data_IF_923047206744
#
_entry.id   IF_923047206744
#
_cell.length_a   1.000
_cell.length_b   1.000
_cell.length_c   1.000
_cell.angle_alpha   90.00
_cell.angle_beta   90.00
_cell.angle_gamma   90.00
#
_symmetry.space_group_name_H-M   'P 1'
#
loop_
_entity.id
_entity.type
_entity.pdbx_description
1 polymer ?
#
# COMPACT_ATOMS: atom_id res chain seq x y z
N UNK A 1 -38.55 0.98 4.59
CA UNK A 1 -37.72 0.10 5.10
C UNK A 1 -36.46 0.83 6.23
N UNK A 2 -36.52 0.03 7.64
CA UNK A 2 -35.28 0.98 8.82
C UNK A 2 -33.93 0.67 7.41
N UNK A 3 -33.15 1.95 7.52
CA UNK A 3 -32.57 2.16 6.39
C UNK A 3 -31.13 1.53 7.48
N UNK A 4 -31.12 0.07 7.83
CA UNK A 4 -29.97 -0.85 8.69
C UNK A 4 -28.45 -0.11 8.11
N UNK A 5 -27.35 0.67 8.87
CA UNK A 5 -26.54 0.89 8.51
C UNK A 5 -25.80 -0.29 7.62
N UNK A 6 -24.40 -0.12 7.31
CA UNK A 6 -23.45 -0.75 6.47
C UNK A 6 -23.32 -2.41 6.64
N UNK A 7 -22.96 -2.23 8.25
CA UNK A 7 -22.79 -3.03 9.32
C UNK A 7 -24.07 -3.74 9.75
N UNK A 8 -25.21 -3.81 9.39
CA UNK A 8 -26.39 -4.54 9.97
C UNK A 8 -27.17 -4.99 8.85
N UNK A 9 -26.28 -4.41 7.49
CA UNK A 9 -26.87 -5.24 6.45
C UNK A 9 -25.60 -6.32 6.03
N UNK A 10 -24.24 -5.97 6.02
CA UNK A 10 -23.24 -7.25 6.08
C UNK A 10 -23.75 -8.47 6.94
N UNK A 11 -23.90 -7.90 8.16
CA UNK A 11 -24.39 -9.46 8.86
C UNK A 11 -25.89 -9.80 8.17
N UNK A 12 -26.59 -8.89 8.06
CA UNK A 12 -28.10 -9.99 7.32
C UNK A 12 -27.17 -10.48 6.02
N UNK A 13 -26.63 -10.32 5.35
CA UNK A 13 -26.19 -11.15 4.18
C UNK A 13 -25.35 -12.58 4.79
N UNK A 14 -24.36 -12.29 5.65
CA UNK A 14 -23.67 -13.02 6.29
C UNK A 14 -24.44 -14.53 6.71
N UNK A 15 -25.51 -13.82 7.79
CA UNK A 15 -26.22 -14.86 8.49
C UNK A 15 -27.60 -15.54 7.49
N UNK A 16 -28.04 -14.40 6.67
CA UNK A 16 -28.81 -15.40 5.58
C UNK A 16 -28.17 -16.73 4.77
N UNK A 17 -27.06 -16.57 3.91
CA UNK A 17 -26.34 -17.06 3.60
C UNK A 17 -26.19 -18.29 4.27
N UNK A 18 -25.53 -18.27 5.14
CA UNK A 18 -25.40 -19.14 6.66
C UNK A 18 -26.46 -19.62 6.92
N UNK A 19 -27.58 -19.72 7.09
CA UNK A 19 -28.94 -20.39 6.84
C UNK A 19 -28.77 -21.87 5.67
N UNK A 20 -28.48 -21.43 4.20
CA UNK A 20 -28.62 -22.48 3.02
C UNK A 20 -26.75 -23.00 3.42
N UNK A 21 -26.60 -22.72 4.62
CA UNK A 21 -25.02 -23.67 4.52
C UNK A 21 -24.09 -22.68 4.04
N UNK A 22 -23.89 -21.74 3.25
CA UNK A 22 -22.69 -21.09 2.77
C UNK A 22 -22.08 -20.30 4.03
N UNK A 23 -20.90 -20.39 3.66
CA UNK A 23 -19.60 -19.77 4.61
C UNK A 23 -19.18 -18.51 3.64
N UNK A 24 -18.86 -17.41 4.86
CA UNK A 24 -17.89 -16.30 4.10
C UNK A 24 -16.54 -16.66 3.38
N UNK A 25 -16.51 -15.91 2.00
CA UNK A 25 -15.34 -16.81 1.63
C UNK A 25 -13.95 -16.68 2.27
N UNK A 26 -13.87 -15.66 2.92
CA UNK A 26 -12.66 -15.10 3.87
C UNK A 26 -13.30 -15.01 4.84
N UNK A 27 -12.27 -15.36 6.15
CA UNK A 27 -12.42 -15.57 7.78
C UNK A 27 -12.93 -13.72 7.79
N UNK A 28 -14.06 -13.37 8.99
CA UNK A 28 -13.99 -12.40 9.61
C UNK A 28 -13.17 -11.76 10.27
N UNK A 29 -12.18 -12.65 11.31
CA UNK A 29 -11.36 -12.12 11.65
C UNK A 29 -10.03 -11.63 11.51
N UNK A 30 -9.05 -10.94 11.36
CA UNK A 30 -7.65 -10.77 10.69
C UNK A 30 -6.57 -12.16 11.24
N UNK A 31 -6.67 -12.61 12.41
CA UNK A 31 -5.56 -13.31 12.62
C UNK A 31 -6.30 -15.24 12.27
N UNK A 32 -7.34 -15.14 11.91
CA UNK A 32 -7.83 -16.50 10.86
C UNK A 32 -7.76 -16.46 9.44
N UNK A 33 -8.10 -15.26 9.26
CA UNK A 33 -7.74 -14.46 7.79
C UNK A 33 -5.64 -14.79 7.23
N UNK A 34 -5.00 -13.90 7.94
CA UNK A 34 -3.69 -14.35 7.63
C UNK A 34 -3.40 -15.35 8.17
N UNK A 35 -3.81 -16.91 8.58
CA UNK A 35 -3.83 -18.01 9.16
C UNK A 35 -3.86 -19.01 8.04
N UNK A 36 -5.39 -18.42 7.60
CA UNK A 36 -5.87 -18.68 5.97
C UNK A 36 -4.76 -18.79 4.83
N UNK A 37 -4.30 -17.53 4.95
CA UNK A 37 -3.89 -17.30 3.76
C UNK A 37 -2.31 -17.86 3.92
N UNK A 38 -1.75 -18.29 5.05
CA UNK A 38 -0.39 -18.78 5.50
C UNK A 38 -0.02 -19.98 4.62
N UNK A 39 -1.54 -20.64 4.80
CA UNK A 39 -1.64 -22.39 4.09
C UNK A 39 -1.45 -22.17 2.48
N UNK A 40 -2.21 -20.90 1.74
CA UNK A 40 -2.47 -21.03 0.62
C UNK A 40 -1.41 -20.59 -0.07
N UNK A 41 -0.99 -19.68 0.60
CA UNK A 41 0.60 -18.88 -0.22
C UNK A 41 1.90 -19.81 0.27
N UNK A 42 2.54 -20.12 -1.34
CA UNK A 42 3.70 -20.61 -1.08
C UNK A 42 4.65 -19.70 -0.17
N UNK A 43 5.78 -20.37 0.02
CA UNK A 43 7.07 -19.50 1.38
C UNK A 43 7.52 -18.05 0.88
N UNK A 44 8.07 -18.07 -0.14
CA UNK A 44 8.43 -16.90 -0.82
C UNK A 44 7.19 -15.53 -0.70
N UNK A 45 5.84 -16.02 -1.03
CA UNK A 45 5.21 -15.01 -0.99
C UNK A 45 4.58 -14.65 -0.14
N UNK A 46 4.19 -15.64 0.93
CA UNK A 46 4.15 -15.74 2.40
C UNK A 46 4.98 -14.53 3.46
N UNK A 47 6.41 -14.97 2.48
CA UNK A 47 6.93 -14.36 3.72
C UNK A 47 7.47 -12.83 3.50
N UNK A 48 7.46 -12.51 1.85
CA UNK A 48 7.79 -11.48 1.54
C UNK A 48 6.39 -10.41 1.76
N UNK A 49 4.76 -10.58 2.12
CA UNK A 49 4.05 -9.97 2.60
C UNK A 49 3.63 -9.87 4.23
N UNK A 50 4.12 -11.35 4.29
CA UNK A 50 4.31 -11.36 6.28
C UNK A 50 5.20 -10.56 6.79
N UNK A 51 6.83 -10.80 6.41
CA UNK A 51 7.78 -10.53 7.08
C UNK A 51 7.67 -8.66 7.76
N UNK A 52 8.71 -8.06 8.33
CA UNK A 52 9.18 -7.08 8.57
C UNK A 52 10.51 -7.17 8.83
N UNK A 53 11.18 -5.33 9.13
CA UNK A 53 12.79 -5.43 9.57
C UNK A 53 12.78 -6.12 10.85
N UNK A 54 14.17 -6.48 10.43
CA UNK A 54 15.02 -6.95 11.99
C UNK A 54 14.32 -8.21 12.37
N UNK A 55 13.98 -8.18 13.83
CA UNK A 55 13.10 -9.38 14.53
C UNK A 55 11.34 -8.92 14.53
N UNK A 56 11.26 -7.89 13.91
CA UNK A 56 10.06 -7.93 13.65
C UNK A 56 8.88 -7.62 15.18
N UNK A 57 9.89 -6.80 16.01
CA UNK A 57 9.33 -5.78 16.90
C UNK A 57 8.34 -4.75 16.77
N UNK A 58 8.93 -4.15 15.98
CA UNK A 58 8.45 -2.95 15.25
C UNK A 58 6.47 -3.19 14.81
N UNK A 59 6.88 -4.62 13.76
CA UNK A 59 5.60 -5.05 13.21
C UNK A 59 4.53 -5.32 14.54
N UNK A 60 5.31 -5.92 15.38
CA UNK A 60 4.41 -6.59 16.66
C UNK A 60 4.16 -5.37 17.54
N UNK A 61 4.49 -4.43 17.63
CA UNK A 61 4.44 -3.30 18.32
C UNK A 61 3.69 -2.15 17.89
N UNK A 62 3.57 -2.13 16.03
CA UNK A 62 2.27 -1.28 15.81
C UNK A 62 0.66 -2.73 15.73
N UNK A 63 0.83 -3.31 16.24
CA UNK A 63 -0.31 -4.49 16.48
C UNK A 63 -1.26 -3.58 17.78
N UNK A 64 0.06 -4.58 18.79
CA UNK A 64 -0.16 -4.26 20.40
C UNK A 64 -0.63 -2.80 20.46
N UNK A 65 -0.11 -1.93 19.83
CA UNK A 65 -0.44 -0.38 20.08
C UNK A 65 -2.32 -0.17 20.10
N UNK A 66 -2.81 -0.80 19.00
CA UNK A 66 -4.39 -0.59 19.33
C UNK A 66 -4.55 -1.41 20.48
N UNK A 67 -4.08 -2.52 20.76
CA UNK A 67 -4.98 -3.48 22.27
C UNK A 67 -4.80 -2.74 23.97
N UNK A 68 -3.98 -1.38 23.63
CA UNK A 68 -3.78 -0.86 25.00
C UNK A 68 -5.07 0.44 24.95
N UNK A 69 -5.98 0.96 23.92
CA UNK A 69 -6.94 1.15 23.68
C UNK A 69 -8.18 0.93 23.80
N UNK A 70 -8.87 1.01 24.77
CA UNK A 70 -10.50 0.59 24.81
C UNK A 70 -11.59 1.57 24.50
N UNK A 71 -12.34 1.32 23.73
CA UNK A 71 -13.68 1.88 23.51
C UNK A 71 -14.73 2.00 24.50
N UNK A 72 -14.62 3.78 25.21
CA UNK A 72 -16.05 3.55 26.18
C UNK A 72 -17.55 3.69 25.38
N UNK A 73 -18.13 2.64 25.16
CA UNK A 73 -19.53 3.00 24.93
C UNK A 73 -20.36 3.74 25.83
N UNK A 74 -21.73 4.47 24.92
CA UNK A 74 -22.54 5.88 25.85
C UNK A 74 -23.67 5.03 25.72
N UNK A 75 -24.49 5.00 26.37
CA UNK A 75 -25.67 3.76 26.25
C UNK A 75 -27.02 5.27 26.18
N UNK A 76 -28.01 4.64 25.63
CA UNK A 76 -29.15 5.51 25.55
C UNK A 76 -28.93 6.99 24.77
N UNK A 77 -28.18 6.34 23.74
CA UNK A 77 -28.36 7.00 22.46
C UNK A 77 -28.83 6.57 21.51
N UNK A 78 -29.70 7.47 20.55
CA UNK A 78 -30.10 6.74 19.15
C UNK A 78 -29.22 6.91 18.66
N UNK A 79 -29.25 6.39 18.22
CA UNK A 79 -28.13 5.33 16.86
C UNK A 79 -28.32 4.89 15.44
N UNK A 80 -29.85 5.01 16.06
CA UNK A 80 -30.64 4.29 14.39
C UNK A 80 -30.32 4.54 12.95
N UNK A 81 -29.59 5.59 12.70
CA UNK A 81 -29.17 6.19 11.75
C UNK A 81 -27.45 6.46 11.89
N UNK A 82 -26.84 5.97 11.03
CA UNK A 82 -25.02 6.73 11.33
C UNK A 82 -24.71 7.11 9.98
N UNK A 83 -24.06 8.27 9.98
CA UNK A 83 -22.97 8.94 9.04
C UNK A 83 -21.81 8.02 8.96
N UNK A 84 -20.88 7.34 8.22
CA UNK A 84 -19.90 6.70 8.39
C UNK A 84 -18.63 7.54 7.05
N UNK A 85 -19.53 8.74 6.52
CA UNK A 85 -18.21 9.40 5.54
C UNK A 85 -17.81 10.32 6.22
N UNK A 86 -16.60 10.85 5.85
CA UNK A 86 -15.64 11.77 5.51
C UNK A 86 -15.51 12.33 4.20
N UNK A 87 -14.69 13.79 4.34
CA UNK A 87 -14.43 14.33 3.33
C UNK A 87 -13.13 14.31 3.49
N UNK A 88 -12.46 14.20 2.20
CA UNK A 88 -10.85 14.12 2.29
C UNK A 88 -10.62 14.51 0.94
N UNK A 89 -9.89 16.02 0.55
CA UNK A 89 -9.24 16.31 -0.67
C UNK A 89 -10.47 16.80 -1.85
N UNK A 90 -11.69 17.22 -1.19
CA UNK A 90 -13.02 17.67 -2.19
C UNK A 90 -13.75 16.18 -2.46
N UNK A 91 -13.10 14.92 -1.91
CA UNK A 91 -13.99 13.45 -1.88
C UNK A 91 -14.59 13.70 -0.79
N UNK A 92 -15.95 13.26 -1.11
CA UNK A 92 -16.65 12.20 -0.05
C UNK A 92 -16.61 10.98 0.04
N UNK A 93 -15.89 10.11 0.63
CA UNK A 93 -15.52 8.90 1.31
C UNK A 93 -16.80 7.88 1.76
N UNK A 94 -16.73 6.89 1.87
CA UNK A 94 -18.14 5.91 2.61
C UNK A 94 -17.37 6.18 3.85
N UNK A 95 -16.52 5.69 4.40
CA UNK A 95 -15.78 5.77 5.53
C UNK A 95 -14.52 6.41 5.40
N UNK A 96 -13.45 6.57 6.60
CA UNK A 96 -12.20 6.55 6.82
C UNK A 96 -11.38 6.14 6.51
N UNK A 97 -11.84 5.23 5.53
CA UNK A 97 -10.70 4.04 4.89
C UNK A 97 -10.20 4.18 4.00
N UNK A 98 -8.83 4.23 3.36
CA UNK A 98 -8.39 3.71 2.16
C UNK A 98 -7.38 2.38 1.74
N UNK A 99 -7.23 1.55 0.47
CA UNK A 99 -6.30 0.69 0.41
C UNK A 99 -4.82 1.67 0.22
N UNK A 100 -4.09 1.18 1.18
CA UNK A 100 -2.65 1.34 1.48
C UNK A 100 -1.88 0.87 -0.14
N UNK A 101 -0.86 1.53 -0.39
CA UNK A 101 0.45 1.11 -1.62
C UNK A 101 0.60 -0.36 -1.13
N UNK A 102 0.38 -1.15 -1.75
CA UNK A 102 1.28 -2.46 -1.53
C UNK A 102 2.21 -3.25 -2.63
N UNK A 103 3.50 -2.75 -2.82
CA UNK A 103 3.88 -3.55 -4.33
C UNK A 103 3.80 -4.40 -4.58
N UNK A 104 4.53 -5.24 -5.80
CA UNK A 104 4.63 -6.44 -5.99
C UNK A 104 3.40 -7.45 -5.74
N UNK A 105 2.50 -7.32 -5.60
CA UNK A 105 1.30 -7.80 -5.51
C UNK A 105 0.80 -9.21 -6.32
N UNK A 106 1.38 -9.21 -7.03
CA UNK A 106 1.44 -10.19 -8.45
C UNK A 106 2.01 -12.30 -7.68
N UNK A 107 2.98 -11.64 -6.44
CA UNK A 107 3.48 -12.56 -5.72
C UNK A 107 2.37 -13.32 -4.93
N UNK A 108 1.05 -12.54 -4.23
CA UNK A 108 0.43 -12.87 -3.89
C UNK A 108 -1.00 -13.99 -4.76
N UNK A 109 -1.72 -13.14 -6.03
CA UNK A 109 -2.41 -13.42 -7.26
C UNK A 109 -2.29 -13.02 -8.43
N UNK A 110 -2.43 -13.91 -9.39
CA UNK A 110 -1.84 -13.45 -10.68
C UNK A 110 -3.04 -12.34 -11.06
N UNK A 111 -3.89 -11.50 -10.52
CA UNK A 111 -4.62 -10.65 -11.24
C UNK A 111 -3.93 -9.60 -10.09
N UNK A 112 -3.16 -9.29 -9.56
CA UNK A 112 -2.83 -8.08 -8.44
C UNK A 112 -3.20 -7.38 -8.81
N UNK A 113 -2.31 -5.94 -8.84
CA UNK A 113 -3.85 -4.74 -8.60
C UNK A 113 -5.16 -4.50 -9.18
N UNK A 114 -5.09 -5.09 -10.15
CA UNK A 114 -6.81 -5.45 -10.89
C UNK A 114 -7.46 -5.65 -9.85
N UNK A 115 -7.75 -7.05 -9.53
CA UNK A 115 -8.59 -7.24 -8.61
C UNK A 115 -8.47 -6.86 -7.31
N UNK A 116 -7.31 -5.81 -6.91
CA UNK A 116 -7.53 -4.71 -5.94
C UNK A 116 -8.40 -3.44 -5.86
N UNK A 117 -7.98 -2.87 -7.18
CA UNK A 117 -8.46 -1.69 -7.89
C UNK A 117 -10.05 -1.75 -8.50
N UNK A 118 -10.41 -3.32 -9.43
CA UNK A 118 -12.02 -3.68 -8.94
C UNK A 118 -12.63 -3.63 -7.78
N UNK A 119 -12.27 -4.31 -6.75
CA UNK A 119 -13.07 -4.04 -5.22
C UNK A 119 -12.71 -3.32 -4.49
N UNK A 120 -11.96 -2.24 -4.76
CA UNK A 120 -12.15 -0.96 -4.12
C UNK A 120 -13.25 0.30 -5.07
N UNK A 121 -13.27 0.06 -6.40
CA UNK A 121 -14.28 0.56 -7.54
C UNK A 121 -15.61 0.02 -6.98
N UNK A 122 -16.19 -1.04 -6.77
CA UNK A 122 -16.84 -2.21 -6.20
C UNK A 122 -17.25 -1.25 -4.79
N UNK A 123 -16.61 -1.08 -3.94
CA UNK A 123 -16.76 -0.36 -2.71
C UNK A 123 -16.91 1.15 -2.54
N UNK A 124 -16.57 2.15 -3.55
CA UNK A 124 -16.29 3.45 -3.28
C UNK A 124 -15.27 3.70 -2.40
N UNK A 125 -14.54 2.34 -1.81
CA UNK A 125 -13.14 2.99 -0.98
C UNK A 125 -12.25 3.28 -1.79
N UNK A 126 -11.23 4.31 -1.71
CA UNK A 126 -9.74 4.49 -2.32
C UNK A 126 -8.50 3.66 -2.32
N UNK A 127 -8.55 3.57 -3.77
CA UNK A 127 -6.76 2.55 -3.72
C UNK A 127 -5.81 3.66 -3.98
N UNK A 128 -4.73 3.23 -3.26
CA UNK A 128 -3.41 3.83 -3.52
C UNK A 128 -2.37 2.99 -3.98
N UNK A 129 -2.20 3.64 -5.65
CA UNK A 129 -1.80 2.70 -6.59
C UNK A 129 -0.28 2.69 -6.06
N UNK A 130 0.30 1.71 -5.99
CA UNK A 130 1.90 1.89 -5.74
C UNK A 130 2.75 2.00 -7.12
N UNK A 131 4.10 2.96 -7.04
CA UNK A 131 4.89 2.94 -7.60
C UNK A 131 5.35 1.61 -8.17
N UNK A 132 6.07 0.49 -7.19
CA UNK A 132 5.72 -0.95 -7.32
C UNK A 132 4.78 -1.75 -7.99
N UNK A 133 3.48 -1.17 -8.28
CA UNK A 133 2.72 -1.98 -8.66
C UNK A 133 3.18 -3.45 -9.87
N UNK A 134 2.25 -4.50 -9.87
CA UNK A 134 2.41 -5.24 -10.85
C UNK A 134 1.45 -5.05 -11.92
N UNK A 135 0.74 -4.02 -12.11
CA UNK A 135 0.38 -3.50 -13.28
C UNK A 135 -0.14 -1.97 -13.28
N UNK A 136 0.06 -1.34 -14.11
CA UNK A 136 -0.37 0.02 -14.31
C UNK A 136 -1.26 0.71 -14.05
N UNK A 137 -1.00 2.22 -13.84
CA UNK A 137 -1.86 3.11 -12.58
C UNK A 137 -2.63 3.36 -13.86
N UNK A 138 -2.60 3.23 -15.12
CA UNK A 138 -3.65 3.64 -16.24
C UNK A 138 -4.88 2.72 -16.41
N UNK A 139 -3.97 1.06 -16.63
CA UNK A 139 -5.19 -0.39 -16.15
C UNK A 139 -5.90 -0.32 -15.50
N UNK A 140 -5.29 -0.31 -13.92
CA UNK A 140 -6.19 0.14 -12.81
C UNK A 140 -7.18 1.26 -12.95
N UNK A 141 -6.99 2.62 -13.16
CA UNK A 141 -7.30 3.54 -13.19
C UNK A 141 -8.94 3.12 -14.38
N UNK A 142 -8.48 2.50 -15.33
CA UNK A 142 -9.46 2.27 -16.09
C UNK A 142 -10.78 1.32 -15.90
N UNK A 143 -10.00 0.57 -14.87
CA UNK A 143 -11.00 -0.40 -14.45
C UNK A 143 -12.00 0.22 -12.80
N UNK A 144 -11.26 1.18 -12.43
CA UNK A 144 -11.95 2.13 -11.12
C UNK A 144 -12.74 2.94 -11.98
N UNK A 145 -12.72 3.75 -13.08
CA UNK A 145 -14.12 4.32 -13.62
C UNK A 145 -14.09 5.97 -13.36
N UNK A 146 -14.65 6.32 -12.38
CA UNK A 146 -14.55 7.52 -11.62
C UNK A 146 -14.27 7.47 -9.98
N UNK A 147 -13.88 6.10 -9.54
CA UNK A 147 -13.67 5.53 -7.95
C UNK A 147 -12.29 6.50 -7.45
N UNK A 148 -12.57 6.92 -6.53
CA UNK A 148 -11.11 7.92 -5.84
C UNK A 148 -10.22 6.71 -5.95
N UNK A 149 -8.69 6.99 -6.27
CA UNK A 149 -7.66 6.79 -6.08
C UNK A 149 -6.40 7.68 -6.15
N UNK A 150 -5.06 7.56 -5.18
CA UNK A 150 -3.87 7.85 -5.33
C UNK A 150 -3.22 7.20 -6.15
N UNK A 151 -1.81 8.23 -5.81
CA UNK A 151 -0.57 7.43 -6.33
C UNK A 151 0.32 7.40 -5.59
N UNK A 152 1.03 6.47 -4.81
CA UNK A 152 1.95 6.65 -4.33
C UNK A 152 3.13 6.71 -5.31
N UNK A 153 3.95 7.84 -4.64
CA UNK A 153 5.53 8.05 -5.28
C UNK A 153 6.58 7.83 -4.82
N UNK A 154 7.33 6.97 -5.19
CA UNK A 154 9.11 6.27 -5.11
C UNK A 154 9.62 7.56 -5.27
N UNK A 155 10.55 7.99 -4.61
CA UNK A 155 10.81 9.25 -5.25
C UNK A 155 12.69 8.72 -6.05
N UNK A 156 12.92 8.23 -7.29
CA UNK A 156 13.58 7.80 -8.22
C UNK A 156 14.96 8.79 -8.04
N UNK A 157 16.14 8.31 -8.54
CA UNK A 157 17.41 9.29 -8.81
C UNK A 157 17.50 9.84 -9.78
N UNK A 158 16.39 9.52 -11.07
CA UNK A 158 16.03 10.48 -12.45
C UNK A 158 15.01 11.24 -12.04
N UNK A 159 14.94 12.28 -12.14
CA UNK A 159 14.33 13.43 -12.16
C UNK A 159 13.31 13.38 -12.75
N UNK A 160 13.49 13.41 -13.94
CA UNK A 160 12.45 12.86 -15.29
C UNK A 160 11.70 11.96 -15.19
N UNK A 161 12.27 11.13 -14.90
CA UNK A 161 11.23 10.16 -14.76
C UNK A 161 10.38 9.95 -13.69
N UNK A 162 10.66 10.93 -12.14
CA UNK A 162 9.63 10.88 -11.66
C UNK A 162 8.74 12.02 -11.86
N UNK A 163 9.07 13.37 -12.42
CA UNK A 163 8.22 14.34 -13.19
C UNK A 163 7.31 13.52 -14.26
N UNK A 164 7.57 12.15 -14.94
CA UNK A 164 6.17 11.39 -15.55
C UNK A 164 5.51 11.24 -15.47
N UNK A 165 5.95 9.96 -14.07
CA UNK A 165 5.43 9.20 -13.33
C UNK A 165 3.77 10.40 -12.66
N UNK A 166 4.47 11.32 -11.91
CA UNK A 166 3.89 12.27 -11.72
C UNK A 166 2.78 13.12 -12.97
N UNK A 167 3.27 13.71 -13.68
CA UNK A 167 2.04 13.91 -15.01
C UNK A 167 1.00 12.46 -15.51
N UNK A 168 1.58 11.88 -15.12
CA UNK A 168 0.66 9.53 -15.42
C UNK A 168 -0.15 9.83 -14.43
N UNK A 169 -0.01 9.85 -13.64
CA UNK A 169 -0.80 9.78 -11.65
C UNK A 169 -2.03 11.29 -12.16
N UNK A 170 -1.43 12.51 -12.45
CA UNK A 170 -2.45 13.52 -12.73
C UNK A 170 -3.35 13.02 -14.09
N UNK A 171 -3.08 12.29 -14.92
CA UNK A 171 -3.58 12.08 -16.58
C UNK A 171 -4.44 10.30 -15.77
N UNK A 172 -4.01 9.71 -14.82
CA UNK A 172 -5.13 8.36 -14.52
C UNK A 172 -6.34 9.23 -13.77
N UNK A 173 -6.12 10.38 -13.29
CA UNK A 173 -7.29 11.04 -12.27
C UNK A 173 -6.83 10.76 -11.18
N UNK A 174 -5.82 10.77 -10.52
CA UNK A 174 -5.53 10.25 -8.99
C UNK A 174 -5.65 11.81 -8.45
N UNK A 175 -6.46 11.67 -7.23
CA UNK A 175 -6.72 13.20 -6.66
C UNK A 175 -5.67 13.29 -5.39
N UNK A 176 -4.53 12.50 -5.57
CA UNK A 176 -3.65 12.77 -4.33
C UNK A 176 -2.05 11.95 -4.64
N UNK A 177 -1.13 12.77 -4.71
CA UNK A 177 0.11 11.82 -4.38
C UNK A 177 0.88 11.79 -2.87
N UNK A 178 1.16 10.35 -2.78
CA UNK A 178 1.93 10.28 -1.51
C UNK A 178 3.37 10.14 -1.46
N UNK A 179 3.84 10.53 -1.31
CA UNK A 179 5.04 10.47 -1.21
C UNK A 179 5.84 9.60 0.20
N UNK A 180 6.54 8.09 -0.26
CA UNK A 180 7.02 7.49 0.81
C UNK A 180 8.46 8.14 0.72
N UNK A 181 8.87 7.99 2.29
CA UNK A 181 10.49 8.54 2.96
C UNK A 181 10.44 7.61 3.49
N UNK A 182 9.92 6.97 4.05
CA UNK A 182 10.48 5.59 4.70
C UNK A 182 11.08 4.24 4.95
N UNK A 183 11.21 4.85 2.77
CA UNK A 183 12.00 3.27 2.24
C UNK A 183 13.13 4.03 1.50
N UNK A 184 13.99 4.90 1.15
CA UNK A 184 14.77 5.50 0.38
C UNK A 184 16.03 4.36 0.31
N UNK A 185 15.72 3.13 1.29
CA UNK A 185 16.52 2.22 1.27
C UNK A 185 15.47 0.96 2.08
N UNK A 186 16.66 -0.31 1.06
CA UNK A 186 15.75 -1.46 1.65
C UNK A 186 16.03 -1.91 3.42
N UNK A 187 15.21 -1.89 4.25
CA UNK A 187 15.29 -2.71 5.48
C UNK A 187 15.86 -3.94 5.59
N UNK A 188 16.65 -3.75 6.31
CA UNK A 188 17.04 -5.43 6.83
C UNK A 188 15.89 -6.45 6.96
N UNK A 189 15.45 -7.38 5.90
CA UNK A 189 14.14 -8.39 6.20
C UNK A 189 14.86 -9.59 6.21
N UNK A 190 14.98 -10.56 7.28
CA UNK A 190 15.18 -11.33 7.41
C UNK A 190 14.94 -12.76 6.42
N UNK A 191 13.31 -12.77 6.67
CA UNK A 191 12.52 -14.02 5.62
C UNK A 191 12.61 -13.69 4.43
N UNK A 192 13.02 -12.46 3.81
CA UNK A 192 13.37 -12.21 2.31
C UNK A 192 14.84 -12.87 2.12
N UNK A 193 16.03 -12.61 3.09
CA UNK A 193 16.96 -12.71 2.92
C UNK A 193 17.46 -13.95 2.85
N UNK A 194 16.82 -15.02 3.58
CA UNK A 194 16.89 -16.29 4.34
C UNK A 194 16.55 -17.28 3.06
N UNK A 195 15.67 -16.96 2.19
CA UNK A 195 15.17 -17.34 1.15
C UNK A 195 15.92 -16.87 -0.42
N UNK A 196 16.43 -15.40 -0.16
CA UNK A 196 16.99 -14.95 -1.61
C UNK A 196 16.44 -14.81 -2.37
N UNK A 197 14.99 -13.83 -2.29
CA UNK A 197 14.02 -13.27 -3.04
C UNK A 197 13.97 -11.98 -2.79
N UNK A 198 14.16 -11.55 -3.91
CA UNK A 198 13.18 -10.14 -3.73
C UNK A 198 12.92 -10.34 -5.29
N UNK A 199 11.16 -9.84 -5.58
CA UNK A 199 10.57 -9.93 -6.53
C UNK A 199 11.11 -8.96 -7.53
N UNK A 200 11.79 -7.47 -7.38
CA UNK A 200 11.91 -7.05 -8.73
C UNK A 200 12.97 -7.74 -9.17
N UNK A 201 13.85 -8.56 -8.34
CA UNK A 201 15.55 -8.69 -9.48
C UNK A 201 14.82 -10.16 -9.95
N UNK A 202 13.43 -10.10 -10.32
CA UNK A 202 12.69 -11.20 -11.52
C UNK A 202 11.68 -10.43 -12.27
N UNK A 203 12.14 -8.98 -12.40
CA UNK A 203 11.16 -8.42 -13.20
C UNK A 203 9.43 -7.92 -12.53
N UNK A 204 9.55 -8.25 -11.83
CA UNK A 204 8.13 -8.57 -10.70
C UNK A 204 8.08 -6.91 -10.04
N UNK A 205 6.66 -6.29 -10.13
CA UNK A 205 6.06 -5.19 -9.11
C UNK A 205 7.00 -3.89 -10.20
N UNK A 206 7.57 -4.01 -11.36
CA UNK A 206 7.86 -2.39 -12.09
C UNK A 206 7.01 -2.39 -12.95
N UNK A 207 5.75 -2.37 -12.95
CA UNK A 207 4.99 -2.27 -14.24
C UNK A 207 4.47 -0.52 -14.46
N UNK A 208 4.87 0.64 -13.68
CA UNK A 208 4.72 1.56 -14.02
C UNK A 208 6.11 2.32 -14.47
N UNK A 209 7.56 1.68 -14.67
CA UNK A 209 8.38 1.59 -15.24
C UNK A 209 8.32 0.93 -15.93
N UNK A 210 8.03 -0.17 -16.56
CA UNK A 210 8.12 -0.71 -17.86
C UNK A 210 6.73 -0.52 -18.41
N UNK A 211 6.06 0.19 -18.26
CA UNK A 211 4.99 1.48 -18.95
C UNK A 211 5.43 2.61 -19.39
N UNK A 212 6.60 2.85 -18.68
CA UNK A 212 6.75 4.62 -18.97
C UNK A 212 7.54 4.75 -20.06
N UNK A 213 7.76 5.86 -20.75
CA UNK A 213 8.80 6.50 -21.43
C UNK A 213 9.63 6.58 -21.85
N UNK A 214 9.92 7.29 -20.56
CA UNK A 214 11.09 8.23 -19.68
C UNK A 214 12.26 6.75 -19.82
N UNK A 215 11.60 6.10 -18.55
CA UNK A 215 12.26 4.27 -18.46
C UNK A 215 12.73 3.63 -19.54
N UNK A 216 12.11 3.42 -20.28
CA UNK A 216 11.69 2.89 -21.99
C UNK A 216 13.29 3.17 -22.54
N UNK A 217 13.69 4.71 -22.31
CA UNK A 217 14.75 5.18 -23.30
C UNK A 217 15.91 4.66 -22.20
N UNK A 218 15.75 4.92 -20.76
CA UNK A 218 16.93 4.60 -19.81
C UNK A 218 17.04 3.29 -20.13
N UNK A 219 16.44 2.19 -20.47
CA UNK A 219 16.64 0.79 -20.70
C UNK A 219 17.63 0.22 -21.67
N UNK A 220 16.77 1.25 -23.37
CA UNK A 220 17.30 1.60 -24.71
C UNK A 220 19.18 1.69 -24.12
N UNK A 221 19.18 3.02 -23.89
CA UNK A 221 20.60 3.67 -23.70
C UNK A 221 21.54 2.66 -22.87
N UNK A 222 20.97 1.90 -21.80
CA UNK A 222 21.64 0.92 -20.81
C UNK A 222 22.22 -0.44 -22.17
N UNK A 223 21.17 -1.05 -22.50
CA UNK A 223 21.00 -2.38 -23.36
C UNK A 223 22.15 -1.76 -24.74
N UNK A 224 22.33 -0.39 -25.30
CA UNK A 224 23.32 -0.45 -26.10
C UNK A 224 24.65 0.23 -25.69
N UNK A 225 24.44 0.23 -24.23
CA UNK A 225 25.99 0.49 -23.06
C UNK A 225 26.83 -0.62 -23.02
N UNK A 226 25.89 -1.72 -22.86
CA UNK A 226 26.57 -2.92 -22.91
C UNK A 226 27.04 -3.91 -24.05
N UNK A 227 28.20 -4.08 -24.12
CA UNK A 227 29.20 -4.71 -25.36
C UNK A 227 28.67 -5.78 -25.32
N UNK A 228 28.58 -6.22 -26.52
CA UNK A 228 28.54 -7.40 -27.54
C UNK A 228 29.15 -8.39 -27.11
N UNK A 229 28.26 -9.90 -27.09
CA UNK A 229 29.92 -11.20 -26.66
C UNK A 229 30.92 -11.29 -27.33
N UNK A 230 31.32 -10.59 -28.38
CA UNK A 230 31.82 -11.12 -29.32
C UNK A 230 33.44 -10.35 -29.52
N UNK A 231 33.36 -8.69 -28.64
CA UNK A 231 34.26 -7.86 -28.55
C UNK A 231 35.44 -8.23 -27.99
N UNK A 232 36.67 -8.50 -28.78
CA UNK A 232 38.31 -8.64 -28.35
C UNK A 232 38.57 -7.91 -27.07
N UNK A 233 38.37 -8.33 -25.78
CA UNK A 233 38.80 -7.90 -24.36
C UNK A 233 37.83 -8.26 -22.85
N UNK A 234 36.80 -8.87 -23.63
CA UNK A 234 36.00 -9.39 -22.42
C UNK A 234 35.81 -10.69 -21.76
N UNK A 235 37.55 -10.86 -21.79
CA UNK A 235 38.02 -12.44 -20.94
C UNK A 235 38.14 -12.52 -19.76
N UNK A 236 38.21 -10.83 -18.96
CA UNK A 236 38.72 -11.14 -17.54
C UNK A 236 37.37 -11.16 -16.55
N UNK A 237 36.02 -11.26 -17.15
CA UNK A 237 35.11 -11.58 -16.32
C UNK A 237 34.16 -12.69 -16.69
N UNK A 238 34.85 -13.47 -17.49
CA UNK A 238 33.78 -14.76 -17.90
C UNK A 238 34.88 -15.63 -16.49
N UNK A 239 35.59 -15.61 -15.37
CA UNK A 239 35.74 -16.68 -14.41
C UNK A 239 34.56 -16.63 -13.57
N UNK A 240 33.94 -15.89 -13.47
CA UNK A 240 32.85 -15.42 -12.32
C UNK A 240 30.94 -15.72 -12.80
N UNK A 241 30.88 -16.17 -13.90
CA UNK A 241 29.83 -16.27 -14.21
C UNK A 241 29.25 -18.03 -14.11
N UNK A 242 27.82 -17.73 -12.96
CA UNK A 242 27.96 -19.54 -12.09
C UNK A 242 27.46 -19.70 -13.62
N UNK A 243 27.22 -21.46 -13.62
CA UNK A 243 26.44 -22.40 -14.34
C UNK A 243 24.81 -22.27 -15.29
N UNK A 244 24.59 -21.93 -15.95
CA UNK A 244 22.75 -21.73 -16.00
C UNK A 244 21.70 -22.47 -15.22
N UNK A 245 21.58 -22.13 -14.18
CA UNK A 245 20.87 -23.21 -13.10
C UNK A 245 19.46 -23.04 -13.65
N UNK A 246 18.01 -24.14 -12.95
CA UNK A 246 16.96 -23.80 -13.40
C UNK A 246 16.47 -22.69 -12.97
N UNK A 247 17.02 -22.03 -11.89
CA UNK A 247 16.01 -21.09 -10.91
C UNK A 247 16.28 -19.75 -12.25
N UNK A 248 18.16 -19.58 -12.11
CA UNK A 248 18.18 -18.56 -13.65
C UNK A 248 17.39 -18.47 -14.73
N UNK A 249 17.07 -19.66 -14.92
CA UNK A 249 16.17 -19.65 -16.88
C UNK A 249 14.90 -19.11 -15.69
N UNK A 250 14.37 -19.48 -14.89
CA UNK A 250 13.06 -19.29 -14.61
C UNK A 250 13.08 -17.38 -14.50
N UNK A 251 14.06 -17.16 -13.82
CA UNK A 251 14.54 -15.44 -13.55
C UNK A 251 13.75 -14.97 -14.63
N UNK A 252 14.79 -15.49 -15.71
CA UNK A 252 14.81 -15.06 -17.38
C UNK A 252 13.52 -15.06 -17.84
N UNK A 253 12.30 -16.14 -17.43
CA UNK A 253 11.17 -16.14 -18.35
C UNK A 253 10.41 -14.80 -17.98
N UNK A 254 10.40 -14.81 -16.49
CA UNK A 254 9.99 -13.69 -15.37
C UNK A 254 10.28 -12.62 -16.32
N UNK A 255 11.18 -12.02 -16.26
CA UNK A 255 12.02 -10.38 -16.88
C UNK A 255 11.20 -10.59 -18.35
N UNK A 256 11.98 -11.23 -18.71
CA UNK A 256 11.08 -11.58 -20.21
C UNK A 256 9.31 -11.10 -20.41
N UNK A 257 8.60 -11.70 -19.45
CA UNK A 257 7.15 -11.48 -19.27
C UNK A 257 6.81 -10.45 -18.57
N UNK A 258 7.52 -9.56 -18.09
CA UNK A 258 7.67 -8.49 -17.40
C UNK A 258 7.73 -7.02 -18.29
N UNK A 259 8.30 -7.47 -19.40
CA UNK A 259 8.63 -6.53 -20.47
C UNK A 259 7.69 -6.09 -21.40
N UNK A 260 7.20 -5.24 -21.66
CA UNK A 260 6.15 -4.75 -23.13
C UNK A 260 6.56 -5.60 -24.33
N UNK A 261 5.41 -6.59 -25.30
CA UNK A 261 5.59 -7.18 -26.09
C UNK A 261 5.67 -9.05 -26.16
N UNK A 262 6.10 -9.23 -27.29
CA UNK A 262 5.79 -10.77 -27.15
C UNK A 262 7.00 -11.77 -26.25
N UNK A 263 7.02 -12.70 -25.84
CA UNK A 263 7.73 -13.77 -24.91
C UNK A 263 8.79 -14.03 -25.73
N UNK A 264 8.70 -14.14 -26.82
CA UNK A 264 9.66 -14.82 -27.92
C UNK A 264 10.52 -14.00 -28.63
N UNK A 265 10.35 -12.58 -28.63
CA UNK A 265 10.86 -11.81 -28.83
C UNK A 265 11.89 -11.33 -27.61
N UNK A 266 10.98 -11.10 -26.47
CA UNK A 266 11.74 -10.52 -25.33
C UNK A 266 12.62 -11.72 -24.95
N UNK A 267 12.50 -13.23 -25.12
CA UNK A 267 13.67 -14.17 -24.69
C UNK A 267 14.77 -13.85 -25.44
N UNK A 268 15.00 -13.23 -26.77
CA UNK A 268 15.87 -12.48 -27.44
C UNK A 268 16.74 -11.61 -27.51
N UNK A 269 15.61 -10.89 -26.62
CA UNK A 269 16.03 -9.45 -26.37
C UNK A 269 17.26 -8.99 -25.35
N UNK A 270 17.96 -7.91 -25.03
CA UNK A 270 18.48 -7.78 -23.93
C UNK A 270 17.45 -6.52 -23.00
N UNK A 271 16.32 -6.47 -23.35
CA UNK A 271 15.77 -5.48 -22.80
C UNK A 271 15.46 -5.77 -21.38
N UNK A 272 14.61 -7.20 -21.49
CA UNK A 272 14.09 -7.59 -20.18
C UNK A 272 15.27 -7.45 -18.87
N UNK A 273 16.32 -7.70 -19.28
CA UNK A 273 17.45 -7.76 -18.26
C UNK A 273 18.04 -6.39 -18.16
N UNK A 274 18.31 -5.91 -18.93
CA UNK A 274 18.29 -3.85 -19.16
C UNK A 274 17.60 -3.37 -17.88
N UNK A 275 15.92 -3.69 -18.43
CA UNK A 275 15.12 -3.27 -17.27
C UNK A 275 15.20 -2.90 -16.12
N UNK A 276 15.65 -4.96 -15.62
CA UNK A 276 15.76 -5.42 -14.05
C UNK A 276 16.64 -3.93 -13.43
N UNK A 277 17.77 -4.69 -13.82
CA UNK A 277 19.47 -3.66 -13.80
C UNK A 277 18.89 -2.40 -13.97
N UNK A 278 18.15 -1.63 -14.85
CA UNK A 278 17.69 -0.18 -14.54
C UNK A 278 17.15 0.31 -13.11
N UNK A 279 16.14 -0.31 -13.40
CA UNK A 279 14.77 -0.42 -12.47
C UNK A 279 15.90 -0.47 -11.04
N UNK A 280 16.84 -1.61 -10.66
CA UNK A 280 17.44 -1.60 -9.76
C UNK A 280 18.29 -0.02 -9.06
N UNK A 281 18.79 0.40 -10.29
CA UNK A 281 20.25 1.11 -9.64
C UNK A 281 19.56 2.51 -9.69
N UNK A 282 18.30 3.14 -10.02
CA UNK A 282 17.49 4.14 -10.26
C UNK A 282 16.68 4.41 -8.64
N UNK A 283 16.10 3.04 -8.58
CA UNK A 283 14.73 3.06 -7.80
C UNK A 283 15.02 3.60 -6.27
N UNK A 284 15.83 3.57 -5.88
CA UNK A 284 16.69 4.20 -4.23
C UNK A 284 17.24 5.14 -4.29
N UNK A 285 16.85 6.08 -3.53
CA UNK A 285 17.07 7.66 -3.45
C UNK A 285 17.52 8.09 -2.12
N UNK A 286 18.74 7.73 -0.99
CA UNK A 286 18.60 8.30 0.26
C UNK A 286 18.99 9.49 0.42
N UNK A 287 19.68 9.96 -0.77
CA UNK A 287 20.06 11.89 -0.81
C UNK A 287 18.77 12.69 -0.73
N UNK A 288 17.88 11.93 -0.90
CA UNK A 288 17.00 12.89 -0.77
C UNK A 288 16.48 14.01 0.56
N UNK A 289 16.56 15.17 0.38
CA UNK A 289 16.30 16.04 1.11
C UNK A 289 14.95 16.91 1.82
N UNK A 290 14.39 18.32 2.33
CA UNK A 290 13.62 18.56 2.21
C UNK A 290 13.72 19.62 1.31
N UNK A 291 14.57 20.66 0.39
CA UNK A 291 14.87 21.34 -0.35
C UNK A 291 14.42 20.82 -1.82
N UNK A 292 14.58 19.38 -2.05
CA UNK A 292 13.88 18.61 -3.31
C UNK A 292 12.31 18.87 -3.51
N UNK A 293 11.69 19.01 -2.12
CA UNK A 293 10.18 19.08 -2.06
C UNK A 293 9.32 20.03 -3.29
N UNK A 294 9.73 21.34 -2.85
CA UNK A 294 9.79 22.63 -3.66
C UNK A 294 9.94 22.35 -5.00
N UNK A 295 11.29 21.55 -5.63
CA UNK A 295 10.94 20.97 -6.75
C UNK A 295 9.63 20.15 -7.60
N UNK A 296 9.04 18.95 -6.51
CA UNK A 296 8.46 18.50 -7.21
C UNK A 296 6.88 19.49 -6.72
N UNK A 297 6.48 19.93 -5.88
CA UNK A 297 5.27 20.64 -5.28
C UNK A 297 5.34 21.73 -6.89
N UNK A 298 6.62 21.92 -7.61
CA UNK A 298 6.14 23.33 -8.97
C UNK A 298 5.87 22.26 -10.34
N UNK A 299 5.86 20.32 -10.39
CA UNK A 299 5.53 19.77 -11.11
C UNK A 299 3.59 19.04 -11.20
N UNK A 300 3.44 19.21 -10.06
CA UNK A 300 2.06 19.00 -9.84
C UNK A 300 0.78 19.82 -9.28
N UNK A 301 -0.52 19.63 -9.58
CA UNK A 301 -1.40 20.29 -8.82
C UNK A 301 -2.04 19.33 -7.86
N UNK A 302 -1.72 18.35 -7.80
CA UNK A 302 -2.44 17.17 -6.91
C UNK A 302 -1.52 17.71 -5.29
N UNK A 303 -2.89 17.56 -4.50
CA UNK A 303 -2.34 17.42 -3.13
C UNK A 303 -1.02 16.41 -3.06
N UNK A 304 0.00 16.69 -2.04
CA UNK A 304 1.18 16.32 -1.59
C UNK A 304 0.65 15.40 -0.27
N UNK A 305 0.86 14.29 -0.02
CA UNK A 305 1.46 13.83 1.34
C UNK A 305 2.05 12.97 1.96
N UNK A 306 3.18 13.36 2.62
CA UNK A 306 4.55 12.64 2.94
C UNK A 306 3.97 11.69 3.94
N UNK A 307 4.30 10.61 3.42
CA UNK A 307 4.60 9.07 4.20
C UNK A 307 5.59 8.82 4.52
N UNK A 308 5.45 7.85 6.16
CA UNK A 308 6.81 7.74 7.13
C UNK A 308 6.74 8.63 8.45
N UNK A 309 5.98 9.78 8.56
CA UNK A 309 6.41 10.83 9.17
C UNK A 309 5.81 10.40 10.53
N UNK A 310 6.70 10.23 11.51
CA UNK A 310 6.67 9.52 12.63
C UNK A 310 7.00 10.70 13.92
N UNK A 311 7.75 11.55 13.70
CA UNK A 311 8.29 12.90 14.51
C UNK A 311 7.04 14.06 14.47
N UNK A 312 6.82 14.73 15.44
CA UNK A 312 6.49 16.09 15.53
C UNK A 312 7.07 17.08 14.77
N UNK A 313 8.59 16.83 14.97
CA UNK A 313 8.79 18.49 14.47
C UNK A 313 8.96 18.02 12.28
N UNK A 314 8.84 16.65 12.40
CA UNK A 314 8.96 16.22 10.58
C UNK A 314 7.60 16.87 10.21
N UNK A 315 6.57 16.18 10.90
CA UNK A 315 5.43 16.92 10.90
C UNK A 315 5.03 18.64 10.43
N UNK A 316 5.54 19.39 11.54
CA UNK A 316 5.81 20.27 11.67
C UNK A 316 6.71 21.07 10.03
N UNK A 317 7.58 20.62 10.07
CA UNK A 317 8.48 21.05 8.69
C UNK A 317 7.43 20.62 7.61
N UNK A 318 7.04 19.56 7.69
CA UNK A 318 6.24 18.93 5.89
C UNK A 318 4.78 20.17 6.12
N UNK A 319 4.45 20.94 7.26
CA UNK A 319 3.16 21.85 7.13
C UNK A 319 4.01 23.02 6.42
N UNK A 320 5.12 23.31 7.47
CA UNK A 320 5.76 24.54 7.01
C UNK A 320 6.20 25.00 5.30
N UNK A 321 6.45 23.48 4.96
CA UNK A 321 7.07 23.25 3.50
C UNK A 321 5.99 23.07 2.33
N UNK A 322 4.39 23.50 3.19
CA UNK A 322 3.20 23.73 1.99
C UNK A 322 3.06 22.31 1.26
N UNK A 323 3.25 21.17 2.35
CA UNK A 323 2.25 20.06 1.67
C UNK A 323 0.52 20.10 2.48
N UNK A 324 0.01 18.99 1.66
CA UNK A 324 -1.02 18.79 2.03
C UNK A 324 -1.88 17.95 2.61
N UNK A 325 -0.82 17.53 3.46
CA UNK A 325 -1.02 15.87 4.32
C UNK A 325 0.38 15.25 4.94
N UNK A 326 -0.06 14.89 5.92
CA UNK A 326 0.76 13.04 6.38
C UNK A 326 0.46 12.08 6.79
N UNK A 327 1.27 10.96 6.64
CA UNK A 327 0.55 9.89 6.90
C UNK A 327 1.70 9.51 7.68
N UNK A 328 1.17 8.83 8.95
CA UNK A 328 1.20 8.23 10.24
C UNK A 328 1.95 6.69 9.82
N UNK A 329 3.38 6.35 9.95
CA UNK A 329 3.48 4.82 9.29
C UNK A 329 5.07 4.88 9.47
N UNK A 330 4.92 3.43 10.11
CA UNK A 330 6.71 2.70 9.60
C UNK A 330 6.25 2.14 8.99
N UNK A 331 5.50 2.28 7.97
CA UNK A 331 5.74 1.21 6.55
C UNK A 331 5.30 -0.57 7.01
N UNK A 332 4.28 -0.56 7.96
CA UNK A 332 4.41 -1.77 8.72
C UNK A 332 5.12 -2.38 9.26
N UNK A 333 5.96 -1.78 10.02
CA UNK A 333 7.49 -2.41 10.64
C UNK A 333 8.42 -3.09 9.35
N UNK A 334 8.26 -2.50 8.35
CA UNK A 334 8.66 -3.37 7.51
C UNK A 334 10.56 -2.83 6.72
N UNK A 335 10.49 -1.56 7.30
CA UNK A 335 11.91 -0.84 7.59
C UNK A 335 12.95 -0.78 8.73
N UNK A 336 11.97 0.09 9.79
CA UNK A 336 13.25 -0.10 10.71
C UNK A 336 12.88 -0.98 11.83
N UNK A 337 13.35 -1.34 12.25
CA UNK A 337 12.92 -2.40 13.07
C UNK A 337 13.19 -1.16 14.84
N UNK A 338 12.41 -2.23 15.81
CA UNK A 338 12.87 -0.76 17.02
C UNK A 338 12.23 0.19 16.91
N UNK A 339 11.29 1.04 16.10
CA UNK A 339 11.09 2.02 15.79
C UNK A 339 9.85 1.97 16.43
N UNK A 340 9.36 3.06 16.98
CA UNK A 340 7.85 3.91 17.97
C UNK A 340 6.84 2.82 17.14
N UNK A 341 6.02 2.24 18.02
CA UNK A 341 4.63 2.12 16.71
C UNK A 341 4.11 3.60 16.27
N UNK A 342 3.72 2.85 15.06
CA UNK A 342 2.50 4.57 14.46
C UNK A 342 1.71 4.62 15.17
N UNK A 343 0.71 4.34 16.00
CA UNK A 343 -0.46 4.90 16.61
C UNK A 343 -0.03 5.60 17.68
N UNK A 344 1.67 5.06 18.65
CA UNK A 344 1.91 5.53 19.46
C UNK A 344 2.67 7.32 18.67
N UNK A 345 3.10 7.49 17.89
CA UNK A 345 3.17 8.64 17.12
C UNK A 345 2.02 9.58 16.79
N UNK A 346 1.03 8.79 16.57
CA UNK A 346 -0.14 9.88 15.92
C UNK A 346 -0.57 11.02 16.86
N UNK A 347 -0.74 10.73 18.04
CA UNK A 347 -1.09 12.14 18.95
C UNK A 347 -0.22 13.18 19.23
N UNK A 348 0.56 12.79 19.10
CA UNK A 348 2.19 13.80 19.07
C UNK A 348 2.15 14.64 17.80
N UNK A 349 2.03 13.85 16.37
CA UNK A 349 1.48 14.40 15.21
C UNK A 349 0.96 15.47 15.23
N UNK A 350 -0.17 14.89 15.63
CA UNK A 350 -1.72 15.59 15.55
C UNK A 350 -1.88 16.84 16.42
N UNK A 351 -0.84 16.61 17.60
CA UNK A 351 -1.00 17.69 18.57
C UNK A 351 0.24 18.99 18.06
N UNK A 352 0.88 18.21 16.90
CA UNK A 352 2.10 19.27 16.02
C UNK A 352 1.68 19.93 15.27
N UNK A 353 0.63 20.00 14.78
CA UNK A 353 0.15 20.36 13.08
C UNK A 353 -1.36 20.88 13.09
N UNK A 354 -1.91 20.33 14.33
CA UNK A 354 -3.42 20.48 13.87
C UNK A 354 -4.69 20.33 13.53
N UNK A 355 -5.48 20.87 12.86
CA UNK A 355 -6.04 21.40 11.97
C UNK A 355 -6.02 21.59 10.72
N UNK A 356 -4.38 22.13 10.00
CA UNK A 356 -3.48 22.74 9.16
C UNK A 356 -3.88 21.79 8.05
N UNK A 357 -3.60 20.73 8.28
CA UNK A 357 -3.89 19.42 6.91
C UNK A 357 -4.07 18.33 7.78
N UNK A 358 -4.67 17.46 6.61
CA UNK A 358 -5.10 15.93 7.25
C UNK A 358 -3.98 15.20 7.65
N UNK A 359 -4.21 14.63 8.60
CA UNK A 359 -3.21 13.28 9.56
C UNK A 359 -3.77 12.07 8.85
N UNK A 360 -3.18 11.09 8.21
CA UNK A 360 -4.02 9.58 8.01
C UNK A 360 -2.77 8.82 8.53
N UNK A 361 -3.42 7.75 9.15
CA UNK A 361 -2.56 6.66 9.33
C UNK A 361 -2.51 5.10 9.18
N UNK A 362 -1.37 4.85 8.77
CA UNK A 362 -0.74 3.57 8.24
C UNK A 362 -0.37 2.45 9.96
N UNK A 363 -0.52 1.29 9.18
CA UNK A 363 0.65 -0.05 9.97
C UNK A 363 -0.10 -0.33 11.01
N UNK A 364 -0.45 -1.32 10.88
CA UNK A 364 -1.13 -2.24 12.29
C UNK A 364 -2.52 -2.06 12.24
N UNK A 365 -3.63 -1.50 11.62
CA UNK A 365 -5.00 -1.65 10.96
C UNK A 365 -5.00 -3.37 10.83
N UNK A 366 -6.29 -3.83 11.36
CA UNK A 366 -6.90 -5.10 10.72
C UNK A 366 -8.09 -5.30 10.90
N UNK A 367 -8.72 -3.91 11.68
CA UNK A 367 -10.40 -4.24 11.74
C UNK A 367 -11.31 -2.94 12.20
N UNK A 368 -12.79 -3.18 11.65
CA UNK A 368 -13.28 -1.38 11.87
C UNK A 368 -13.08 -0.79 13.37
N UNK A 369 -12.68 -1.86 13.95
CA UNK A 369 -12.56 -1.11 15.58
C UNK A 369 -11.38 -0.38 15.57
N UNK A 370 -9.78 -0.80 14.95
CA UNK A 370 -8.99 -0.43 14.51
C UNK A 370 -9.06 0.78 13.85
N UNK A 371 -9.95 1.21 12.73
CA UNK A 371 -10.97 2.41 12.32
C UNK A 371 -10.94 3.22 13.63
N UNK A 372 -11.49 2.81 14.01
CA UNK A 372 -12.76 3.81 15.18
C UNK A 372 -11.64 4.40 16.21
N UNK A 373 -10.80 3.76 16.60
CA UNK A 373 -9.68 4.00 17.46
C UNK A 373 -8.76 5.08 16.84
N UNK A 374 -8.38 4.47 15.10
CA UNK A 374 -7.12 5.46 14.91
C UNK A 374 -7.80 6.94 14.65
N UNK A 375 -8.91 7.16 14.39
CA UNK A 375 -9.98 7.92 14.02
C UNK A 375 -10.41 9.24 15.31
N UNK A 376 -10.33 8.29 16.59
CA UNK A 376 -10.70 9.04 17.83
C UNK A 376 -9.03 9.72 18.49
N UNK A 377 -7.98 9.04 17.77
CA UNK A 377 -6.72 9.40 18.00
C UNK A 377 -6.37 10.82 17.14
N UNK A 378 -7.45 11.22 16.14
CA UNK A 378 -7.02 12.19 15.54
C UNK A 378 -6.57 12.06 14.09
N UNK A 379 -6.74 10.75 13.72
CA UNK A 379 -6.30 10.48 12.18
C UNK A 379 -7.61 10.54 11.27
N UNK A 380 -8.03 11.49 9.88
CA UNK A 380 -8.33 11.64 9.37
C UNK A 380 -9.13 10.39 8.74
N UNK A 381 -8.38 9.48 8.38
CA UNK A 381 -8.53 8.17 7.61
C UNK A 381 -7.59 7.32 7.34
N UNK A 382 -7.38 5.91 7.43
CA UNK A 382 -6.26 4.64 7.74
C UNK A 382 -6.34 4.34 6.16
N UNK A 383 -5.00 3.83 6.35
CA UNK A 383 -4.57 3.15 5.22
C UNK A 383 -4.46 1.52 5.76
N UNK A 384 -5.44 0.88 4.94
CA UNK A 384 -5.51 -0.64 5.19
C UNK A 384 -4.23 -1.61 4.26
N UNK A 385 -3.40 -2.10 4.88
CA UNK A 385 -2.47 -2.85 4.14
C UNK A 385 -2.80 -4.77 3.80
N UNK A 386 -1.83 -5.21 4.87
CA UNK A 386 -2.08 -6.33 4.94
C UNK A 386 -3.34 -7.50 4.66
N UNK A 387 -4.49 -7.17 5.51
CA UNK A 387 -5.48 -7.81 5.61
C UNK A 387 -6.32 -8.07 3.86
N UNK A 388 -6.14 -6.83 3.27
CA UNK A 388 -6.54 -6.93 1.83
C UNK A 388 -5.67 -7.83 0.98
N UNK A 389 -4.34 -8.26 1.48
CA UNK A 389 -3.44 -8.78 0.45
C UNK A 389 -3.90 -10.80 0.63
N UNK A 390 -4.04 -10.85 2.08
CA UNK A 390 -4.96 -12.26 2.93
C UNK A 390 -6.14 -12.23 1.95
N UNK A 391 -6.64 -11.21 2.08
CA UNK A 391 -8.30 -11.52 0.80
C UNK A 391 -8.00 -11.58 -0.53
N UNK A 392 -7.33 -11.08 -0.97
CA UNK A 392 -6.84 -11.50 -2.61
C UNK A 392 -5.67 -12.68 -2.52
N UNK A 393 -5.30 -13.46 -1.87
CA UNK A 393 -4.28 -14.72 -1.34
C UNK A 393 -5.42 -15.90 -1.71
N UNK A 394 -6.71 -15.49 -0.96
CA UNK A 394 -7.44 -16.49 -0.48
C UNK A 394 -8.93 -17.21 -1.45
N UNK A 395 -8.83 -15.43 -1.88
CA UNK A 395 -10.40 -15.54 -3.10
C UNK A 395 -9.74 -14.41 -4.38
N UNK A 396 -9.17 -14.02 -4.41
CA UNK A 396 -9.16 -12.83 -5.34
C UNK A 396 -9.82 -11.59 -4.78
N UNK A 397 -10.13 -11.22 -6.17
CA UNK A 397 -10.85 -9.87 -6.23
C UNK A 397 -12.28 -10.01 -4.95
N UNK A 398 -13.22 -11.12 -5.50
CA UNK A 398 -14.10 -11.15 -4.02
C UNK A 398 -13.78 -11.71 -2.46
N UNK A 399 -12.53 -12.24 -2.38
CA UNK A 399 -11.75 -11.86 -0.97
C UNK A 399 -11.43 -10.84 -0.53
N UNK A 400 -10.35 -9.78 -1.68
CA UNK A 400 -10.60 -8.31 -1.17
C UNK A 400 -11.57 -7.39 -1.07
N UNK A 401 -12.78 -7.35 -1.70
CA UNK A 401 -13.66 -6.94 -1.44
C UNK A 401 -14.83 -7.35 -0.17
N UNK A 402 -14.50 -8.18 0.01
CA UNK A 402 -14.96 -9.17 1.53
C UNK A 402 -14.73 -8.30 2.59
N UNK A 403 -13.20 -8.77 2.50
CA UNK A 403 -11.73 -7.75 3.73
C UNK A 403 -12.77 -6.34 3.64
N UNK A 404 -13.07 -5.45 2.24
CA UNK A 404 -13.11 -4.23 2.72
C UNK A 404 -14.84 -3.71 3.30
N UNK A 405 -15.72 -4.64 2.84
CA UNK A 405 -16.99 -5.02 3.53
C UNK A 405 -16.50 -5.29 4.67
N UNK A 406 -16.25 -6.02 5.13
CA UNK A 406 -16.23 -6.36 6.84
C UNK A 406 -16.01 -5.32 7.73
N UNK A 407 -14.33 -4.65 7.12
CA UNK A 407 -13.62 -3.81 7.58
C UNK A 407 -15.17 -2.26 8.00
N UNK A 408 -15.70 -2.31 6.85
CA UNK A 408 -16.59 -0.84 7.05
C UNK A 408 -17.73 -1.39 7.44
N UNK A 409 -17.81 -2.55 7.35
CA UNK A 409 -19.42 -3.13 8.45
C UNK A 409 -18.75 -3.29 10.02
N UNK A 410 -18.16 -3.56 10.38
CA UNK A 410 -17.28 -3.56 11.39
C UNK A 410 -16.99 -2.01 12.13
N UNK A 411 -16.86 -1.00 11.03
CA UNK A 411 -16.74 0.05 11.95
C UNK A 411 -17.94 1.03 12.12
N UNK A 412 -19.11 0.80 11.48
CA UNK A 412 -20.61 1.20 11.25
C UNK A 412 -20.99 0.70 12.50
N UNK A 413 -21.08 -0.58 12.74
CA UNK A 413 -20.93 -1.29 14.31
C UNK A 413 -20.46 -0.84 15.31
N UNK A 414 -19.06 -0.76 15.17
CA UNK A 414 -18.27 0.05 16.47
C UNK A 414 -18.94 1.48 16.95
N UNK A 415 -19.44 2.42 15.89
CA UNK A 415 -19.93 3.20 15.66
C UNK A 415 -21.13 3.97 16.63
N UNK A 416 -22.02 2.58 16.14
CA UNK A 416 -23.23 2.76 16.40
C UNK A 416 -23.26 2.17 18.05
N UNK A 417 -23.02 0.75 18.21
CA UNK A 417 -22.42 -0.15 19.78
C UNK A 417 -22.20 0.90 20.72
N UNK A 418 -21.52 2.01 20.41
CA UNK A 418 -20.41 3.23 21.00
C UNK A 418 -21.04 4.13 21.51
N UNK A 419 -22.58 4.36 21.10
CA UNK A 419 -23.27 5.18 20.92
C UNK A 419 -23.09 6.52 20.12
N UNK A 420 -22.49 6.53 19.11
CA UNK A 420 -21.87 7.57 17.79
C UNK A 420 -22.84 7.53 16.69
N UNK A 421 -23.13 9.03 15.97
CA UNK A 421 -23.85 8.71 14.80
C UNK A 421 -22.98 9.32 13.50
N UNK A 422 -21.77 10.17 13.86
CA UNK A 422 -20.97 10.40 12.55
C UNK A 422 -19.38 10.51 13.12
N UNK A 423 -18.70 10.38 12.60
CA UNK A 423 -16.90 10.47 12.73
C UNK A 423 -16.64 11.37 13.15
N UNK A 424 -17.24 12.54 13.06
CA UNK A 424 -16.49 13.56 13.64
C UNK A 424 -17.00 13.74 15.48
N UNK A 425 -17.65 12.95 15.75
CA UNK A 425 -17.81 12.77 17.08
C UNK A 425 -16.89 12.14 17.53
N UNK A 426 -16.01 11.28 16.99
CA UNK A 426 -14.91 10.81 17.57
C UNK A 426 -13.49 11.38 17.79
N UNK A 427 -13.34 11.81 19.39
CA UNK A 427 -11.95 12.07 19.75
C UNK A 427 -11.36 11.46 21.13
N UNK A 428 -10.29 12.09 21.43
CA UNK A 428 -9.59 10.78 22.59
C UNK A 428 -10.20 10.23 24.08
N UNK A 429 -11.49 11.15 24.17
CA UNK A 429 -12.55 11.02 25.74
C UNK A 429 -13.50 9.66 25.40
N UNK A 430 -13.50 9.68 24.11
CA UNK A 430 -14.14 8.05 23.57
C UNK A 430 -13.27 6.83 23.77
N UNK A 431 -11.86 7.13 24.31
CA UNK A 431 -11.09 5.79 24.30
C UNK A 431 -10.71 5.61 25.82
N UNK A 432 -10.19 4.88 26.81
CA UNK A 432 -9.84 4.28 27.86
C UNK A 432 -8.08 3.85 27.25
N UNK A 433 -6.82 4.43 27.85
CA UNK A 433 -5.78 3.67 28.00
C UNK A 433 -5.74 2.47 29.02
N UNK A 434 -5.33 1.49 28.46
CA UNK A 434 -5.22 0.45 29.43
C UNK A 434 -3.83 -0.48 29.64
#
# INVERSE_FOLDING_TARGET
MSEAGTGRRRQNEVYRAGVYGHLPRVPTTARALQARAKKALNPRSYAYVAGGAGDEVTQRANRAAFDRWQVVPRVLRDVSSRDTSVELFGRRLPAPLLLGPVGAIELVHRQADLAVARAAAATGVPMVFSNQASVSMEECAAVMGGSPRWFQLYWSTSDELVESLVGRAEKAGCDALVVTLDTTMLGWRPRDLDLGHLPFALGKGIAQYTSDPVFRRLVEERAAQTPAPDQPGASAARDAQPRPTPAAVRALIGMARAWPGSLRENLRSPLPRAAVETFLSIYSRPSITWDDLAWLRARTSLPILLKGVLHPDDARRAVDAGVDGVVVSTHGGRQVDRSIPALDALPDVVAAIGDRVPVLLDSGIRSGADVFTAVALGARAVLLGRPFAWGLALAGEDGVRQVIEDVLAEFDLTLGLTGHTAVDQLSPDVLRRV
#
